data_IF_986595339468
#
_entry.id   IF_986595339468
#
_cell.length_a   1.000
_cell.length_b   1.000
_cell.length_c   1.000
_cell.angle_alpha   90.00
_cell.angle_beta   90.00
_cell.angle_gamma   90.00
#
_symmetry.space_group_name_H-M   'P 1'
#
loop_
_entity.id
_entity.type
_entity.pdbx_description
1 polymer ?
#
# COMPACT_ATOMS: atom_id res chain seq x y z
N UNK A 1 -38.69 16.93 -2.59
CA UNK A 1 -37.30 16.17 -2.35
C UNK A 1 -37.55 16.15 -0.72
N UNK A 2 -37.14 14.94 -0.24
CA UNK A 2 -37.68 14.60 1.59
C UNK A 2 -36.70 15.24 2.01
N UNK A 3 -37.05 16.34 3.10
CA UNK A 3 -36.05 16.98 4.26
C UNK A 3 -34.88 16.09 5.28
N UNK A 4 -33.71 16.06 4.49
CA UNK A 4 -32.32 15.37 5.06
C UNK A 4 -32.69 15.77 6.65
N UNK A 5 -33.15 14.43 7.65
CA UNK A 5 -33.10 14.74 9.04
C UNK A 5 -31.54 14.92 9.28
N UNK A 6 -30.65 15.54 9.42
CA UNK A 6 -29.15 15.78 10.52
C UNK A 6 -29.53 15.25 12.16
N UNK A 7 -28.25 14.71 12.19
CA UNK A 7 -28.43 13.96 13.62
C UNK A 7 -27.08 15.03 14.46
N UNK A 8 -26.96 15.46 15.84
CA UNK A 8 -25.89 16.27 16.21
C UNK A 8 -24.83 14.83 16.46
N UNK A 9 -23.45 15.13 15.90
CA UNK A 9 -22.35 14.26 15.71
C UNK A 9 -21.63 15.00 16.94
N UNK A 10 -20.43 14.12 17.47
CA UNK A 10 -19.24 14.48 18.02
C UNK A 10 -17.84 13.39 17.74
N UNK A 11 -16.77 14.24 18.01
CA UNK A 11 -15.60 13.74 17.78
C UNK A 11 -15.58 12.44 17.98
N UNK A 12 -14.52 11.47 17.67
CA UNK A 12 -14.22 10.38 18.03
C UNK A 12 -13.05 10.69 18.97
N UNK A 13 -13.45 10.27 20.85
CA UNK A 13 -12.60 10.39 22.29
C UNK A 13 -11.28 9.85 21.15
N UNK A 14 -11.42 8.71 20.82
CA UNK A 14 -9.95 8.27 20.43
C UNK A 14 -9.08 9.22 19.59
N UNK A 15 -10.08 9.69 18.14
CA UNK A 15 -9.16 10.58 18.03
C UNK A 15 -7.91 11.20 17.60
N UNK A 16 -7.40 11.94 18.50
CA UNK A 16 -5.95 12.35 19.31
C UNK A 16 -5.38 10.75 18.71
N UNK A 17 -5.25 9.90 19.69
CA UNK A 17 -4.60 8.53 19.61
C UNK A 17 -4.48 7.92 18.07
N UNK A 18 -5.97 7.64 17.79
CA UNK A 18 -6.05 7.62 15.83
C UNK A 18 -4.85 8.63 14.91
N UNK A 19 -4.42 9.51 15.08
CA UNK A 19 -3.65 10.51 14.83
C UNK A 19 -2.37 10.08 15.38
N UNK A 20 -1.97 9.55 16.37
CA UNK A 20 -0.79 9.01 16.92
C UNK A 20 -0.02 7.97 16.20
N UNK A 21 -0.95 6.89 16.31
CA UNK A 21 -0.60 5.42 16.00
C UNK A 21 -0.55 5.72 14.47
N UNK A 22 -1.46 6.73 13.76
CA UNK A 22 -1.25 6.50 12.55
C UNK A 22 0.27 7.51 11.90
N UNK A 23 0.78 8.32 12.65
CA UNK A 23 2.13 8.84 12.27
C UNK A 23 3.37 8.10 12.48
N UNK A 24 2.83 7.23 13.94
CA UNK A 24 3.95 6.37 14.71
C UNK A 24 4.55 5.13 13.58
N UNK A 25 3.10 4.64 12.96
CA UNK A 25 3.05 3.48 11.93
C UNK A 25 3.96 4.24 10.27
N UNK A 26 3.48 5.53 10.25
CA UNK A 26 4.02 5.80 8.88
C UNK A 26 5.28 6.30 8.88
N UNK A 27 6.20 7.05 9.86
CA UNK A 27 7.12 7.57 10.26
C UNK A 27 8.32 6.18 10.83
N UNK A 28 8.12 4.87 11.38
CA UNK A 28 9.02 4.05 11.73
C UNK A 28 9.29 3.22 10.59
N UNK A 29 9.03 3.47 9.45
CA UNK A 29 9.66 2.74 7.69
C UNK A 29 10.75 3.82 7.45
N UNK A 30 10.70 4.90 8.21
CA UNK A 30 11.80 5.58 7.57
C UNK A 30 13.32 5.87 8.46
N UNK A 31 12.89 4.79 9.69
CA UNK A 31 14.36 4.72 10.20
C UNK A 31 14.10 3.42 10.51
N UNK A 32 13.43 2.44 9.80
CA UNK A 32 13.52 0.79 9.87
C UNK A 32 15.32 0.45 9.93
N UNK A 33 15.49 0.45 8.84
CA UNK A 33 17.43 0.10 8.50
C UNK A 33 18.35 0.59 9.14
N UNK A 34 18.12 1.24 9.93
CA UNK A 34 18.77 2.35 11.49
C UNK A 34 18.70 1.20 12.63
N UNK A 35 17.42 0.54 12.99
CA UNK A 35 17.00 -0.77 13.62
C UNK A 35 17.42 -2.11 13.29
N UNK A 36 18.02 -1.93 12.01
CA UNK A 36 18.34 -3.09 11.17
C UNK A 36 17.00 -4.35 10.88
N UNK A 37 15.62 -3.22 10.69
CA UNK A 37 14.49 -3.93 10.29
C UNK A 37 14.77 -3.67 8.74
N UNK A 38 13.76 -4.66 7.84
CA UNK A 38 13.00 -4.27 6.72
C UNK A 38 12.00 -3.55 6.31
N UNK A 39 11.97 -2.71 5.29
CA UNK A 39 11.13 -1.68 5.07
C UNK A 39 10.90 -2.92 3.55
N UNK A 40 9.45 -2.05 3.32
CA UNK A 40 8.37 -2.72 1.96
C UNK A 40 7.53 -1.91 1.85
N UNK A 41 7.71 -2.22 0.23
CA UNK A 41 6.10 -1.20 -0.51
C UNK A 41 5.20 -2.78 -0.48
N UNK A 42 4.10 -2.57 0.64
CA UNK A 42 2.52 -3.54 0.24
C UNK A 42 1.78 -2.68 0.14
N UNK A 43 1.03 -2.66 -1.09
CA UNK A 43 -0.42 -2.40 -1.00
C UNK A 43 -0.70 -2.31 0.08
N UNK A 44 -1.41 -0.85 0.37
CA UNK A 44 -2.79 -1.44 1.42
C UNK A 44 -3.92 -0.72 0.55
N UNK A 45 -4.61 -1.16 0.57
CA UNK A 45 -7.08 -0.95 -0.23
C UNK A 45 -7.32 -1.55 1.02
N UNK A 46 -8.26 -2.35 0.52
CA UNK A 46 -9.40 -3.18 1.36
C UNK A 46 -8.54 -4.30 1.57
N UNK A 47 -7.41 -4.88 0.83
CA UNK A 47 -6.46 -5.83 1.45
C UNK A 47 -5.16 -5.59 2.33
N UNK A 48 -5.36 -5.04 3.44
CA UNK A 48 -4.67 -4.70 4.35
C UNK A 48 -4.46 -5.75 5.48
N UNK A 49 -5.62 -6.41 5.51
CA UNK A 49 -5.13 -7.89 6.24
C UNK A 49 -3.98 -8.78 5.19
N UNK A 50 -4.16 -9.46 4.92
CA UNK A 50 -3.28 -9.84 4.09
C UNK A 50 -2.25 -9.75 3.71
N UNK A 51 -1.89 -8.75 3.23
CA UNK A 51 -0.13 -8.07 3.37
C UNK A 51 0.51 -7.83 4.57
N UNK A 52 -0.22 -7.05 5.49
CA UNK A 52 0.41 -7.00 6.81
C UNK A 52 0.35 -8.25 7.22
N UNK A 53 -0.67 -9.26 7.47
CA UNK A 53 -0.26 -10.23 8.13
C UNK A 53 1.04 -11.34 7.53
N UNK A 54 1.02 -11.16 5.96
CA UNK A 54 2.27 -12.01 5.91
C UNK A 54 3.62 -11.07 6.42
N UNK A 55 3.30 -10.19 6.11
CA UNK A 55 4.88 -9.35 6.85
C UNK A 55 5.20 -9.98 8.39
N UNK A 56 3.90 -9.30 8.82
CA UNK A 56 4.00 -10.12 10.17
C UNK A 56 4.85 -11.20 10.65
N UNK A 57 4.47 -11.88 10.07
CA UNK A 57 5.65 -13.40 9.92
C UNK A 57 6.80 -13.30 10.38
N UNK A 58 7.65 -12.27 9.82
CA UNK A 58 8.81 -11.47 9.90
C UNK A 58 9.07 -10.91 11.51
N UNK A 59 7.75 -10.27 11.52
CA UNK A 59 7.96 -10.13 13.62
C UNK A 59 7.65 -8.77 13.53
N UNK A 60 7.91 -7.97 14.40
CA UNK A 60 8.11 -6.42 14.39
C UNK A 60 9.72 -5.83 13.40
N UNK A 61 9.54 -6.40 12.70
CA UNK A 61 11.02 -6.23 11.53
C UNK A 61 10.51 -5.70 10.14
N UNK A 62 9.36 -5.85 9.86
CA UNK A 62 8.99 -5.79 8.17
C UNK A 62 7.47 -4.28 8.54
N UNK A 63 7.84 -3.37 7.74
CA UNK A 63 7.39 -1.76 7.70
C UNK A 63 6.62 -1.48 6.54
N UNK A 64 5.54 -1.01 6.22
CA UNK A 64 5.22 -0.67 4.81
C UNK A 64 4.71 0.33 4.70
N UNK A 65 4.54 0.65 3.49
CA UNK A 65 4.20 2.42 2.70
C UNK A 65 2.50 2.78 2.38
N UNK A 66 2.31 1.65 2.58
CA UNK A 66 0.68 1.21 2.10
C UNK A 66 0.08 2.25 1.28
N UNK A 67 0.38 1.81 -0.04
CA UNK A 67 0.79 2.91 -1.04
C UNK A 67 -0.44 3.60 -1.02
N UNK A 68 -2.27 3.10 -1.32
CA UNK A 68 -3.65 3.89 -1.69
C UNK A 68 -3.54 5.15 0.06
N UNK A 69 -3.10 4.26 0.95
CA UNK A 69 -3.42 4.74 2.53
C UNK A 69 -2.32 6.11 2.57
N UNK A 70 -1.23 5.94 2.35
CA UNK A 70 -0.05 6.80 2.14
C UNK A 70 -0.54 8.40 1.55
N UNK A 71 -0.72 7.82 0.39
CA UNK A 71 -1.48 8.60 -1.13
C UNK A 71 -2.56 9.53 -0.41
N UNK A 72 -3.80 8.43 0.42
CA UNK A 72 -5.18 9.33 1.28
C UNK A 72 -4.61 10.24 2.00
N UNK A 73 -3.47 9.84 3.05
CA UNK A 73 -2.90 10.93 3.76
C UNK A 73 -2.68 12.40 3.61
N UNK A 74 -1.49 11.82 2.55
CA UNK A 74 -0.27 12.87 1.34
C UNK A 74 -1.81 13.67 1.31
N UNK A 75 -2.56 13.63 0.45
CA UNK A 75 -4.29 14.40 0.28
C UNK A 75 -4.91 14.98 1.39
N UNK A 76 -4.77 14.68 2.79
CA UNK A 76 -5.35 15.08 3.90
C UNK A 76 -4.30 15.85 4.46
N UNK A 77 -3.42 15.99 4.22
CA UNK A 77 -1.95 17.07 4.60
C UNK A 77 -1.67 18.27 3.24
N UNK A 78 -2.27 17.73 2.40
CA UNK A 78 -2.41 19.21 1.76
C UNK A 78 -1.15 19.08 0.70
N UNK A 79 -0.33 17.95 0.73
CA UNK A 79 0.94 17.27 -0.33
C UNK A 79 0.28 16.93 -1.39
N UNK A 80 -0.58 16.49 -1.74
CA UNK A 80 -0.68 15.60 -3.13
C UNK A 80 -0.55 16.17 -4.05
N UNK A 81 -1.00 17.84 -4.68
CA UNK A 81 -0.82 18.22 -5.62
C UNK A 81 0.37 18.33 -6.45
N UNK A 82 1.90 18.78 -5.52
CA UNK A 82 2.83 18.39 -5.59
C UNK A 82 3.32 17.14 -6.48
N UNK A 83 2.69 15.97 -5.83
CA UNK A 83 3.02 14.82 -6.21
C UNK A 83 2.76 14.05 -7.39
N UNK A 84 1.42 14.28 -7.62
CA UNK A 84 0.52 14.28 -8.71
C UNK A 84 1.12 15.18 -9.96
N UNK A 85 1.32 16.35 -10.05
CA UNK A 85 2.42 16.91 -11.09
C UNK A 85 3.94 16.28 -11.35
N UNK A 86 4.08 15.76 -10.19
CA UNK A 86 5.53 15.25 -10.63
C UNK A 86 5.53 13.40 -11.43
N UNK A 87 4.56 13.11 -11.13
CA UNK A 87 3.88 11.97 -11.61
C UNK A 87 3.80 12.10 -13.13
N UNK A 88 3.04 13.13 -13.49
CA UNK A 88 2.47 13.78 -14.74
C UNK A 88 3.43 14.32 -15.53
N UNK A 89 4.39 15.17 -14.77
CA UNK A 89 5.58 15.04 -15.65
C UNK A 89 6.90 13.81 -16.10
N UNK A 90 6.56 13.09 -15.78
CA UNK A 90 6.94 11.83 -16.02
C UNK A 90 6.19 10.86 -16.81
N UNK A 91 5.37 11.84 -17.48
CA UNK A 91 3.90 10.75 -18.56
C UNK A 91 3.27 10.13 -18.20
N UNK A 92 3.11 9.96 -17.07
CA UNK A 92 1.81 9.38 -16.39
C UNK A 92 0.47 9.76 -16.95
N UNK A 93 -0.44 9.69 -17.65
CA UNK A 93 -1.52 10.21 -17.91
C UNK A 93 -2.62 10.41 -16.63
N UNK A 94 -3.23 11.93 -16.82
CA UNK A 94 -4.07 12.43 -15.24
C UNK A 94 -5.45 11.14 -15.39
N UNK A 95 -5.67 10.66 -15.82
CA UNK A 95 -6.99 9.29 -15.95
C UNK A 95 -6.27 8.56 -15.10
N UNK A 96 -4.65 7.93 -14.83
CA UNK A 96 -4.95 7.26 -14.13
C UNK A 96 -5.08 7.42 -12.43
N UNK A 97 -5.36 6.29 -11.76
CA UNK A 97 -5.58 6.13 -10.35
C UNK A 97 -4.35 7.60 -9.83
N UNK A 98 -5.31 8.52 -8.70
CA UNK A 98 -4.80 9.45 -8.15
C UNK A 98 -3.63 9.01 -6.98
N UNK A 99 -4.00 8.13 -6.50
CA UNK A 99 -2.91 7.48 -5.00
C UNK A 99 -1.80 6.46 -5.82
N UNK A 100 -1.42 6.45 -7.01
CA UNK A 100 -0.93 5.64 -7.90
C UNK A 100 -0.28 6.79 -8.41
N UNK A 101 -0.67 8.12 -8.91
CA UNK A 101 0.20 9.26 -8.94
C UNK A 101 0.50 10.09 -7.45
N UNK A 102 0.28 10.18 -6.45
CA UNK A 102 0.86 10.50 -5.50
C UNK A 102 1.92 9.93 -5.06
N UNK A 103 2.12 8.35 -4.98
CA UNK A 103 3.09 7.66 -4.60
C UNK A 103 3.91 7.67 -5.21
N UNK A 104 3.74 7.74 -6.53
CA UNK A 104 5.06 7.34 -7.38
C UNK A 104 5.49 9.10 -7.73
N UNK A 105 4.83 9.64 -7.62
CA UNK A 105 5.38 11.47 -7.30
C UNK A 105 6.21 11.51 -6.04
N UNK A 106 5.76 11.17 -5.07
CA UNK A 106 6.33 11.49 -4.17
C UNK A 106 7.65 10.56 -3.87
N UNK A 107 7.74 9.26 -4.09
CA UNK A 107 8.94 8.34 -4.80
C UNK A 107 9.88 9.43 -5.65
N UNK A 108 9.39 9.43 -6.83
CA UNK A 108 10.37 10.52 -7.60
C UNK A 108 10.53 12.28 -7.03
N UNK A 109 9.71 12.32 -6.87
CA UNK A 109 10.54 13.39 -5.85
C UNK A 109 11.27 13.52 -4.71
N UNK A 110 11.79 12.19 -4.16
CA UNK A 110 12.32 11.71 -2.92
C UNK A 110 11.87 12.29 -1.66
N UNK A 111 10.91 12.64 -1.56
CA UNK A 111 10.12 13.34 -0.48
C UNK A 111 8.57 12.72 -0.05
N UNK A 112 8.80 12.44 1.66
CA UNK A 112 8.03 11.81 2.11
C UNK A 112 7.09 12.16 3.30
N UNK A 113 5.56 12.12 3.21
CA UNK A 113 4.68 13.37 3.54
C UNK A 113 4.58 13.31 5.46
N UNK A 114 5.65 12.25 5.64
CA UNK A 114 5.87 12.24 7.10
C UNK A 114 7.14 12.73 7.83
N UNK A 115 7.56 13.10 6.53
CA UNK A 115 9.21 13.75 6.77
C UNK A 115 10.38 13.29 6.20
N UNK A 116 11.51 13.63 5.83
CA UNK A 116 12.21 13.49 5.05
C UNK A 116 12.15 12.53 3.74
N UNK A 117 13.18 12.23 3.12
CA UNK A 117 13.21 11.69 1.86
C UNK A 117 12.59 9.97 1.83
N UNK A 118 11.77 10.08 0.46
CA UNK A 118 11.08 8.71 0.29
C UNK A 118 12.05 7.88 1.12
N UNK A 119 11.02 7.20 1.87
CA UNK A 119 11.80 5.72 2.43
C UNK A 119 12.71 4.53 1.38
N UNK A 120 13.70 3.96 1.67
CA UNK A 120 14.30 3.45 0.89
C UNK A 120 13.37 1.95 1.83
N UNK A 121 13.34 1.01 0.54
CA UNK A 121 12.53 -0.41 1.04
C UNK A 121 13.86 -1.05 -0.12
N UNK A 122 13.29 -2.79 0.90
CA UNK A 122 14.22 -3.80 0.63
C UNK A 122 13.00 -4.67 -0.33
N UNK A 123 12.64 -4.10 -0.54
CA UNK A 123 11.23 -5.44 -1.71
C UNK A 123 9.66 -4.53 -2.20
N UNK A 124 9.29 -4.75 -3.21
CA UNK A 124 7.96 -4.73 -3.43
C UNK A 124 6.90 -5.85 -3.38
N UNK A 125 5.92 -5.72 -3.07
CA UNK A 125 5.24 -6.92 -3.01
C UNK A 125 3.58 -6.99 -2.96
N UNK A 126 3.32 -7.25 -4.08
CA UNK A 126 1.87 -6.25 -4.30
C UNK A 126 0.82 -7.71 -4.73
N UNK A 127 -0.91 -7.09 -4.17
CA UNK A 127 -1.87 -7.70 -4.51
C UNK A 127 -2.31 -6.93 -5.68
N UNK A 128 -2.20 -7.87 -7.10
CA UNK A 128 -3.36 -7.32 -7.88
C UNK A 128 -4.52 -7.31 -7.96
N UNK A 129 -5.25 -6.05 -7.42
CA UNK A 129 -6.82 -5.61 -7.61
C UNK A 129 -7.28 -5.16 -8.45
N UNK A 130 -6.37 -4.41 -9.56
CA UNK A 130 -7.00 -3.66 -10.81
C UNK A 130 -5.49 -3.71 -11.70
N UNK A 131 -5.73 -3.01 -12.52
CA UNK A 131 -5.11 -3.02 -13.65
C UNK A 131 -3.97 -2.31 -13.43
N UNK A 132 -4.36 -1.20 -12.38
CA UNK A 132 -3.40 0.25 -12.03
C UNK A 132 -2.17 -0.57 -11.40
N UNK A 133 -2.35 -1.41 -10.13
CA UNK A 133 -2.04 -1.87 -9.17
C UNK A 133 -0.58 -2.83 -9.67
N UNK A 134 -0.77 -3.54 -10.97
CA UNK A 134 0.38 -4.45 -11.16
C UNK A 134 1.01 -3.17 -11.83
N UNK A 135 0.74 -2.24 -12.75
CA UNK A 135 2.07 -1.12 -13.31
C UNK A 135 2.16 -0.29 -12.34
N UNK A 136 1.71 -0.11 -11.22
CA UNK A 136 2.70 1.00 -10.50
C UNK A 136 3.28 -0.07 -9.19
N UNK A 137 3.38 -1.02 -8.94
CA UNK A 137 4.20 -1.90 -8.43
C UNK A 137 5.51 -1.84 -9.55
N UNK A 138 5.11 -2.78 -10.62
CA UNK A 138 5.86 -2.67 -11.43
C UNK A 138 7.28 -1.18 -12.06
N UNK A 139 6.53 -0.35 -11.49
CA UNK A 139 7.20 1.29 -11.80
C UNK A 139 8.03 1.54 -10.41
N UNK A 140 7.39 1.38 -9.02
CA UNK A 140 8.23 1.48 -7.91
C UNK A 140 9.36 0.41 -8.00
N UNK A 141 8.96 -0.94 -8.03
CA UNK A 141 10.65 -1.63 -8.32
C UNK A 141 11.11 -1.44 -9.45
N UNK A 142 11.36 -1.04 -10.64
CA UNK A 142 12.36 -0.64 -11.31
C UNK A 142 12.90 0.72 -10.75
N UNK A 143 11.70 1.16 -9.98
CA UNK A 143 12.44 2.77 -9.90
C UNK A 143 13.63 2.07 -8.66
N UNK A 144 12.81 1.91 -7.67
CA UNK A 144 14.14 1.51 -6.57
C UNK A 144 14.86 0.79 -6.92
N UNK A 145 15.04 -0.25 -7.89
CA UNK A 145 15.91 -1.57 -8.26
C UNK A 145 15.45 -2.82 -7.28
N UNK A 146 14.60 -2.82 -6.53
CA UNK A 146 14.32 -3.81 -5.90
C UNK A 146 13.65 -4.72 -6.13
N UNK A 147 13.93 -6.52 -5.91
CA UNK A 147 12.59 -7.57 -5.98
C UNK A 147 11.29 -6.91 -6.01
N UNK A 148 10.37 -7.37 -7.15
CA UNK A 148 9.06 -7.11 -6.95
C UNK A 148 8.58 -9.00 -6.98
N UNK A 149 7.26 -9.14 -6.36
CA UNK A 149 6.29 -9.99 -6.44
C UNK A 149 4.89 -10.06 -6.47
N UNK A 150 4.49 -10.65 -7.07
CA UNK A 150 2.91 -10.03 -7.65
C UNK A 150 1.75 -11.42 -6.68
N UNK A 151 1.25 -11.48 -5.94
CA UNK A 151 0.11 -11.97 -5.66
C UNK A 151 -1.72 -11.32 -6.50
N UNK A 152 -1.84 -12.39 -7.10
CA UNK A 152 -3.41 -11.98 -8.14
C UNK A 152 -4.13 -12.20 -6.92
N UNK A 153 -5.61 -10.93 -7.06
CA UNK A 153 -6.50 -11.44 -6.34
C UNK A 153 -7.32 -12.15 -6.80
N UNK A 154 -8.33 -13.04 -6.55
CA UNK A 154 -9.85 -13.50 -7.63
C UNK A 154 -10.68 -12.62 -7.70
N UNK A 155 -11.09 -11.66 -8.76
CA UNK A 155 -11.82 -10.86 -8.67
C UNK A 155 -13.08 -11.76 -8.52
N UNK A 156 -14.52 -11.38 -8.09
CA UNK A 156 -15.45 -12.35 -7.68
C UNK A 156 -16.03 -12.83 -6.22
N UNK A 157 -16.59 -12.58 -5.39
CA UNK A 157 -17.16 -13.33 -4.50
C UNK A 157 -18.25 -13.90 -5.00
N UNK A 158 -18.73 -14.68 -6.43
CA UNK A 158 -19.47 -15.31 -6.71
C UNK A 158 -19.42 -16.82 -7.30
N UNK A 159 -19.47 -17.44 -6.19
CA UNK A 159 -19.13 -18.93 -5.87
C UNK A 159 -20.34 -19.41 -6.61
N UNK A 160 -20.39 -19.90 -8.04
CA UNK A 160 -20.96 -20.49 -8.47
C UNK A 160 -21.26 -22.34 -8.32
N UNK A 161 -20.29 -22.49 -8.31
CA UNK A 161 -20.25 -24.23 -7.29
C UNK A 161 -19.17 -24.65 -5.90
N UNK A 162 -19.48 -25.19 -4.84
CA UNK A 162 -18.76 -25.42 -3.99
C UNK A 162 -17.01 -25.79 -4.81
N UNK A 163 -17.26 -26.34 -5.85
CA UNK A 163 -15.66 -26.85 -6.74
C UNK A 163 -15.22 -25.38 -6.96
N UNK A 164 -15.81 -24.23 -7.41
CA UNK A 164 -15.24 -22.93 -7.63
C UNK A 164 -14.69 -22.12 -6.50
N UNK A 165 -15.57 -23.03 -5.56
CA UNK A 165 -14.99 -21.90 -4.17
C UNK A 165 -13.67 -22.99 -3.83
N UNK A 166 -13.31 -23.89 -4.06
CA UNK A 166 -11.78 -24.55 -3.58
C UNK A 166 -11.39 -24.06 -4.44
N UNK A 167 -11.54 -23.94 -5.87
CA UNK A 167 -10.42 -23.73 -6.73
C UNK A 167 -9.30 -22.02 -6.74
N UNK A 168 -10.88 -21.36 -6.21
CA UNK A 168 -10.36 -19.77 -5.88
C UNK A 168 -9.39 -19.80 -4.66
N UNK A 169 -9.72 -20.27 -3.53
CA UNK A 169 -9.22 -20.75 -2.47
C UNK A 169 -7.62 -21.56 -2.57
N UNK A 170 -8.01 -22.60 -2.87
CA UNK A 170 -6.59 -23.12 -3.55
C UNK A 170 -6.04 -22.31 -4.04
N UNK A 171 -5.82 -21.25 -5.01
CA UNK A 171 -5.26 -20.44 -5.80
C UNK A 171 -5.03 -19.41 -5.45
N UNK A 172 -5.27 -18.97 -3.85
CA UNK A 172 -5.10 -18.01 -3.21
C UNK A 172 -3.96 -18.28 -2.12
N UNK A 173 -4.52 -19.22 -1.58
CA UNK A 173 -3.26 -20.13 -0.52
C UNK A 173 -1.90 -20.53 -1.45
N UNK A 174 -1.93 -21.16 -2.37
CA UNK A 174 -0.98 -21.34 -3.08
C UNK A 174 0.37 -19.80 -3.49
N UNK A 175 -0.40 -19.01 -3.81
CA UNK A 175 0.15 -17.81 -4.22
C UNK A 175 0.91 -17.13 -2.95
N UNK A 176 -0.09 -17.45 -1.73
CA UNK A 176 0.39 -16.74 -0.55
C UNK A 176 1.35 -17.20 0.10
N UNK A 177 1.44 -18.91 -0.20
CA UNK A 177 3.03 -19.78 0.27
C UNK A 177 3.84 -19.01 -0.77
N UNK A 178 3.51 -19.19 -1.97
CA UNK A 178 5.17 -18.52 -2.85
C UNK A 178 5.29 -17.63 -2.43
N UNK A 179 4.49 -16.40 -2.07
CA UNK A 179 5.05 -15.02 -1.75
C UNK A 179 5.56 -15.34 -0.38
N UNK A 180 5.57 -16.09 0.50
CA UNK A 180 6.42 -16.17 1.89
C UNK A 180 7.42 -16.91 1.64
N UNK A 181 7.87 -17.85 0.52
CA UNK A 181 8.67 -18.30 0.03
C UNK A 181 9.81 -17.78 -0.93
N UNK A 182 9.24 -16.80 -1.54
CA UNK A 182 10.08 -15.68 -2.21
C UNK A 182 10.59 -14.72 -1.24
N UNK A 183 10.02 -14.10 -0.28
CA UNK A 183 10.37 -12.90 0.82
C UNK A 183 11.38 -13.62 1.48
N UNK A 184 11.27 -15.12 1.75
CA UNK A 184 12.40 -15.34 2.60
C UNK A 184 13.68 -15.73 1.92
N UNK A 185 13.88 -15.68 0.45
CA UNK A 185 15.16 -15.88 -0.12
C UNK A 185 15.41 -14.23 -0.37
N UNK A 186 14.60 -13.56 -0.75
CA UNK A 186 14.97 -11.60 -0.84
C UNK A 186 15.06 -10.67 0.41
N UNK A 187 14.69 -11.28 1.44
CA UNK A 187 15.52 -10.59 2.24
C UNK A 187 16.51 -11.57 3.23
#
# INVERSE_FOLDING_TARGET
MAEKKRWKTKPLECWTKAKEVTKTHFSSITTAHERGELASLWGLGIESGHGIAIESGFGNTCHSIAGEHYAGHSANLGSSEEFVEAAEARGYARDVCAYMRVNLGSMYLNKYVFGGPYPKVDFVARTHQCDTHAKWALAEAEFLKVPYHCVETVEGYQFDSAQSQKNKVDYLIGQTLDAIEWMEKTT
#
